data_IF_800931516180
#
_entry.id   IF_800931516180
#
_cell.length_a   1.000
_cell.length_b   1.000
_cell.length_c   1.000
_cell.angle_alpha   90.00
_cell.angle_beta   90.00
_cell.angle_gamma   90.00
#
_symmetry.space_group_name_H-M   'P 1'
#
loop_
_entity.id
_entity.type
_entity.pdbx_description
1 polymer ?
#
# COMPACT_ATOMS: atom_id res chain seq x y z
N UNK A 1 -4.40 -7.97 -7.48
CA UNK A 1 -5.75 -8.37 -6.67
C UNK A 1 -6.53 -8.95 -7.66
N UNK A 2 -7.49 -10.05 -6.78
CA UNK A 2 -8.25 -10.24 -7.98
C UNK A 2 -9.69 -10.16 -8.04
N UNK A 3 -10.45 -10.20 -6.59
CA UNK A 3 -11.86 -9.78 -6.89
C UNK A 3 -12.37 -8.46 -5.54
N UNK A 4 -12.55 -7.43 -6.17
CA UNK A 4 -12.83 -6.63 -4.84
C UNK A 4 -14.65 -6.27 -4.97
N UNK A 5 -15.55 -5.92 -4.40
CA UNK A 5 -16.95 -6.25 -4.16
C UNK A 5 -17.36 -4.80 -4.93
N UNK A 6 -16.63 -4.79 -6.03
CA UNK A 6 -16.79 -2.75 -6.54
C UNK A 6 -17.10 -3.57 -7.80
N UNK A 7 -17.55 -2.42 -8.59
CA UNK A 7 -17.90 -2.22 -10.28
C UNK A 7 -16.77 -1.67 -10.90
N UNK A 8 -16.84 -1.41 -12.06
CA UNK A 8 -16.32 -1.13 -12.93
C UNK A 8 -15.86 0.61 -12.85
N UNK A 9 -16.91 1.21 -12.33
CA UNK A 9 -16.85 2.83 -12.18
C UNK A 9 -16.62 2.58 -10.86
N UNK A 10 -16.65 2.02 -9.78
CA UNK A 10 -16.65 2.14 -8.12
C UNK A 10 -16.24 0.65 -7.89
N UNK A 11 -14.83 0.68 -7.85
CA UNK A 11 -14.35 -0.80 -8.25
C UNK A 11 -13.68 -0.65 -6.17
N UNK A 12 -13.72 0.20 -5.56
CA UNK A 12 -13.47 0.26 -4.07
C UNK A 12 -14.52 0.99 -3.06
N UNK A 13 -15.68 0.20 -2.70
CA UNK A 13 -16.52 0.50 -1.52
C UNK A 13 -15.96 0.63 -0.21
N UNK A 14 -15.34 1.46 -0.27
CA UNK A 14 -15.14 2.14 1.29
C UNK A 14 -16.39 2.77 2.03
N UNK A 15 -16.68 2.36 3.17
CA UNK A 15 -17.68 3.26 3.89
C UNK A 15 -17.15 4.09 5.31
N UNK A 16 -16.75 5.22 4.94
CA UNK A 16 -15.59 5.52 5.79
C UNK A 16 -16.09 5.89 7.75
N UNK A 17 -17.49 5.68 8.03
CA UNK A 17 -18.07 5.18 8.97
C UNK A 17 -18.44 3.91 10.01
N UNK A 18 -18.12 2.59 8.84
CA UNK A 18 -17.96 1.55 8.84
C UNK A 18 -16.74 1.11 8.93
N UNK A 19 -15.24 0.42 9.87
CA UNK A 19 -14.72 -0.13 9.83
C UNK A 19 -14.56 -1.56 9.22
N UNK A 20 -15.92 -2.28 9.54
CA UNK A 20 -15.48 -3.51 8.87
C UNK A 20 -15.70 -3.67 7.49
N UNK A 21 -15.69 -2.30 6.87
CA UNK A 21 -15.93 -2.34 5.32
C UNK A 21 -14.58 -2.11 4.86
N UNK A 22 -13.36 -1.45 5.66
CA UNK A 22 -11.86 -1.68 5.30
C UNK A 22 -11.24 -3.17 4.92
N UNK A 23 -10.66 -2.62 4.40
CA UNK A 23 -9.99 -4.37 3.75
C UNK A 23 -8.22 -3.94 4.53
N UNK A 24 -7.68 -5.14 4.91
CA UNK A 24 -6.50 -5.14 4.86
C UNK A 24 -6.27 -5.87 3.86
N UNK A 25 -5.48 -5.09 2.52
CA UNK A 25 -4.93 -5.99 1.82
C UNK A 25 -3.84 -7.22 1.66
N UNK A 26 -3.45 -7.15 2.49
CA UNK A 26 -2.11 -7.97 3.41
C UNK A 26 -2.77 -9.37 3.44
N UNK A 27 -3.83 -9.47 4.36
CA UNK A 27 -4.45 -10.37 4.79
C UNK A 27 -5.53 -11.06 4.12
N UNK A 28 -5.99 -10.36 3.00
CA UNK A 28 -6.88 -10.76 2.35
C UNK A 28 -7.09 -11.59 1.53
N UNK A 29 -8.24 -12.99 1.65
CA UNK A 29 -7.73 -13.83 0.66
C UNK A 29 -7.78 -13.77 -0.83
N UNK A 30 -8.26 -12.81 -1.29
CA UNK A 30 -8.19 -12.21 -2.74
C UNK A 30 -7.15 -11.42 -3.13
N UNK A 31 -6.35 -11.39 -2.52
CA UNK A 31 -4.91 -10.75 -2.63
C UNK A 31 -3.60 -11.86 -2.90
N UNK A 32 -3.52 -11.88 -4.63
CA UNK A 32 -2.79 -12.81 -4.89
C UNK A 32 -0.88 -12.48 -5.07
N UNK A 33 -0.40 -10.92 -4.72
CA UNK A 33 0.53 -10.85 -4.83
C UNK A 33 0.53 -9.01 -3.53
N UNK A 34 1.49 -9.19 -3.15
CA UNK A 34 1.42 -7.55 -2.12
C UNK A 34 2.84 -7.17 -2.11
N UNK A 35 3.32 -5.96 -1.82
CA UNK A 35 4.31 -5.23 -1.28
C UNK A 35 4.10 -3.90 -0.99
N UNK A 36 5.07 -3.85 0.28
CA UNK A 36 4.58 -2.30 0.43
C UNK A 36 5.92 -1.71 1.23
N UNK A 37 6.10 -0.80 1.43
CA UNK A 37 7.27 0.33 1.98
C UNK A 37 6.66 1.41 2.95
N UNK A 38 7.34 1.13 4.24
CA UNK A 38 7.53 1.99 5.25
C UNK A 38 8.45 2.97 5.57
N UNK A 39 8.22 4.28 5.30
CA UNK A 39 8.80 5.41 5.63
C UNK A 39 8.99 5.70 7.44
N UNK A 40 10.29 5.78 8.05
CA UNK A 40 9.99 5.87 9.66
C UNK A 40 10.75 7.16 9.82
N UNK A 41 10.25 7.86 10.41
CA UNK A 41 11.12 9.14 10.50
C UNK A 41 12.32 9.12 11.33
N UNK A 42 12.77 8.26 11.57
CA UNK A 42 14.45 8.14 12.53
C UNK A 42 15.42 7.99 10.88
N UNK A 43 15.08 7.87 9.74
CA UNK A 43 15.53 7.44 8.68
C UNK A 43 15.70 6.23 8.08
N UNK A 44 15.18 5.62 8.79
CA UNK A 44 14.97 3.82 8.35
C UNK A 44 13.74 3.99 7.58
N UNK A 45 13.39 3.06 6.79
CA UNK A 45 12.27 1.96 5.73
C UNK A 45 12.28 0.77 6.15
N UNK A 46 11.20 0.16 6.12
CA UNK A 46 10.38 -1.54 6.03
C UNK A 46 10.34 -1.32 4.36
N UNK A 47 11.14 -1.98 4.07
CA UNK A 47 10.47 -2.72 2.69
C UNK A 47 10.62 -3.98 2.70
N UNK A 48 8.57 -4.32 2.65
CA UNK A 48 8.55 -5.95 2.85
C UNK A 48 9.09 -6.51 3.71
N UNK A 49 8.22 -6.09 5.03
CA UNK A 49 9.13 -6.38 6.24
C UNK A 49 10.44 -6.05 6.78
N UNK A 50 11.24 -6.00 5.54
CA UNK A 50 12.59 -5.21 6.39
C UNK A 50 13.44 -4.19 6.22
N UNK A 51 13.98 -4.21 7.51
CA UNK A 51 14.24 -2.52 8.15
C UNK A 51 15.77 -2.46 7.52
N UNK A 52 15.61 -1.16 6.30
CA UNK A 52 17.13 -0.55 6.63
C UNK A 52 17.00 0.79 6.64
N UNK A 53 18.31 1.17 7.06
CA UNK A 53 19.06 2.52 7.02
C UNK A 53 18.85 3.13 5.67
N UNK A 54 18.09 4.27 5.48
CA UNK A 54 18.11 4.90 4.19
C UNK A 54 17.79 6.45 4.27
N UNK A 55 18.35 7.06 3.47
CA UNK A 55 18.57 8.78 3.50
C UNK A 55 16.93 9.19 3.23
N UNK A 56 16.97 10.27 3.82
CA UNK A 56 15.22 10.92 4.00
C UNK A 56 15.84 12.46 3.79
N UNK A 57 14.66 13.00 2.61
CA UNK A 57 14.33 14.65 2.32
C UNK A 57 14.87 14.58 1.15
N UNK A 58 15.45 13.41 1.00
CA UNK A 58 15.52 14.04 -0.49
C UNK A 58 14.55 12.95 -1.93
N UNK A 59 14.58 13.24 -3.39
CA UNK A 59 13.82 12.32 -4.22
C UNK A 59 14.69 11.40 -4.35
N UNK A 60 13.94 10.17 -4.32
CA UNK A 60 14.27 8.83 -4.46
C UNK A 60 13.64 8.05 -5.24
N UNK A 61 14.09 7.23 -6.40
CA UNK A 61 13.32 6.11 -6.85
C UNK A 61 13.56 4.82 -5.56
N UNK A 62 12.39 4.06 -5.73
CA UNK A 62 11.98 2.72 -5.16
C UNK A 62 11.02 2.08 -5.62
N UNK A 63 11.75 0.88 -5.85
CA UNK A 63 11.28 -0.25 -6.14
C UNK A 63 11.15 -1.33 -5.11
N UNK A 64 9.46 -1.78 -5.07
CA UNK A 64 8.42 -2.73 -4.35
C UNK A 64 8.17 -3.51 -4.65
N UNK A 65 9.06 -5.15 -4.93
CA UNK A 65 9.19 -6.16 -5.29
C UNK A 65 7.70 -6.59 -4.76
N UNK A 66 7.16 -7.28 -5.13
CA UNK A 66 5.37 -8.29 -5.06
C UNK A 66 5.51 -9.54 -4.93
N UNK A 67 5.25 -9.79 -3.81
CA UNK A 67 5.67 -10.77 -3.25
C UNK A 67 4.25 -11.49 -3.73
N UNK A 68 4.16 -12.68 -4.37
CA UNK A 68 3.27 -13.92 -5.03
C UNK A 68 2.61 -14.72 -3.83
N UNK A 69 1.63 -14.99 -3.95
CA UNK A 69 1.00 -15.61 -2.92
C UNK A 69 0.45 -16.88 -3.89
N UNK A 70 0.23 -16.48 -5.06
CA UNK A 70 -0.58 -17.50 -6.03
C UNK A 70 0.02 -17.48 -7.45
N UNK A 71 0.36 -17.96 -7.97
CA UNK A 71 1.56 -17.95 -9.45
C UNK A 71 0.15 -18.19 -10.12
N UNK A 72 -0.76 -19.10 -9.95
CA UNK A 72 -1.62 -19.60 -11.13
C UNK A 72 -3.16 -18.60 -11.18
N UNK A 73 -3.38 -18.01 -10.23
CA UNK A 73 -4.82 -17.06 -10.48
C UNK A 73 -4.33 -15.58 -11.23
N UNK A 74 -4.95 -15.35 -12.83
CA UNK A 74 -4.62 -14.16 -13.21
C UNK A 74 -5.33 -13.36 -12.44
N UNK A 75 -4.48 -11.89 -12.30
CA UNK A 75 -5.25 -10.87 -11.31
C UNK A 75 -5.77 -10.51 -12.55
N UNK A 76 -6.99 -9.59 -11.56
CA UNK A 76 -8.01 -8.63 -12.37
C UNK A 76 -7.84 -7.17 -12.03
N UNK A 77 -7.06 -6.96 -10.85
CA UNK A 77 -7.28 -5.43 -10.66
C UNK A 77 -5.85 -5.39 -9.59
N UNK A 78 -4.93 -4.12 -10.07
CA UNK A 78 -3.76 -3.60 -9.23
C UNK A 78 -4.78 -2.68 -7.81
N UNK A 79 -4.29 -2.67 -6.89
CA UNK A 79 -4.48 -1.48 -5.78
C UNK A 79 -3.08 -0.56 -5.32
N UNK A 80 -3.31 0.85 -5.64
CA UNK A 80 -2.04 1.18 -5.06
C UNK A 80 -2.65 2.31 -3.84
N UNK A 81 -1.97 1.66 -2.79
CA UNK A 81 -2.55 2.73 -1.87
C UNK A 81 -1.42 3.47 -1.25
N UNK A 82 -1.76 5.31 -0.89
CA UNK A 82 -0.40 5.75 -0.09
C UNK A 82 -1.19 6.72 0.61
N UNK A 83 -0.21 6.49 1.63
CA UNK A 83 -0.90 7.56 2.98
C UNK A 83 0.26 8.17 4.02
N UNK A 84 0.49 9.41 4.46
CA UNK A 84 0.99 9.92 5.48
C UNK A 84 0.92 9.17 6.42
N UNK A 85 0.47 8.56 7.31
CA UNK A 85 0.42 7.48 8.49
C UNK A 85 -0.08 6.41 7.76
N UNK A 86 0.67 5.37 8.89
CA UNK A 86 0.91 4.35 8.47
C UNK A 86 -0.54 3.86 8.94
N UNK A 87 -1.57 4.47 10.19
CA UNK A 87 -2.76 4.13 10.48
C UNK A 87 -3.62 5.42 10.82
N UNK A 88 -3.70 5.52 9.93
CA UNK A 88 -4.50 7.03 9.68
C UNK A 88 -6.06 6.84 9.99
N UNK A 89 -6.41 5.60 9.63
CA UNK A 89 -7.68 4.95 10.16
C UNK A 89 -7.89 5.14 11.39
N UNK A 90 -7.05 5.04 12.42
CA UNK A 90 -7.38 5.51 13.83
C UNK A 90 -7.05 6.52 14.33
N UNK A 91 -6.66 7.39 13.46
CA UNK A 91 -6.93 8.75 13.74
C UNK A 91 -5.16 9.19 14.18
N UNK A 92 -4.09 8.26 13.88
CA UNK A 92 -3.14 8.57 14.07
C UNK A 92 -2.26 8.84 13.02
N UNK A 93 -1.85 10.32 13.37
CA UNK A 93 -1.22 11.04 12.94
C UNK A 93 -0.41 12.37 12.92
N UNK A 94 0.36 12.89 12.06
CA UNK A 94 1.29 14.51 12.59
C UNK A 94 0.53 15.31 11.27
N UNK A 95 0.70 15.83 12.10
CA UNK A 95 0.01 17.30 11.32
C UNK A 95 1.47 17.97 10.18
N UNK A 96 2.60 17.49 10.22
CA UNK A 96 3.82 17.72 9.72
C UNK A 96 3.94 16.11 8.91
N UNK A 97 3.13 15.42 9.02
CA UNK A 97 3.68 13.97 8.36
C UNK A 97 3.38 14.47 6.35
N UNK A 98 4.42 14.54 5.56
CA UNK A 98 4.11 14.40 4.36
C UNK A 98 4.36 13.49 3.80
N UNK A 99 3.67 12.70 2.74
CA UNK A 99 4.40 12.18 1.68
C UNK A 99 4.00 12.51 -0.10
N UNK A 100 5.29 12.79 -0.45
CA UNK A 100 5.65 13.07 -1.46
C UNK A 100 5.98 11.98 -2.76
N UNK A 101 4.68 12.02 -3.81
CA UNK A 101 5.06 11.03 -4.65
C UNK A 101 4.88 11.48 -6.11
N UNK A 102 5.48 10.73 -7.09
CA UNK A 102 5.71 10.85 -8.34
C UNK A 102 6.31 9.51 -9.10
N UNK A 103 5.64 9.74 -10.94
CA UNK A 103 6.58 9.03 -11.89
C UNK A 103 6.09 7.26 -11.33
N UNK A 104 4.97 6.96 -11.19
CA UNK A 104 4.06 5.78 -11.13
C UNK A 104 4.81 4.91 -12.01
N UNK A 105 5.31 3.21 -12.01
CA UNK A 105 5.78 2.35 -13.11
C UNK A 105 5.54 0.80 -12.60
N UNK A 106 4.54 0.67 -13.13
CA UNK A 106 4.18 -1.03 -13.10
C UNK A 106 5.45 -1.82 -14.04
N UNK A 107 6.61 -2.15 -13.55
CA UNK A 107 7.37 -3.09 -13.91
C UNK A 107 6.89 -4.64 -14.40
N UNK A 108 7.25 -5.39 -15.13
CA UNK A 108 6.54 -7.10 -15.32
C UNK A 108 7.81 -7.15 -16.59
#
# INVERSE_FOLDING_TARGET
>A
YRKYGGTKESPILWNTTDKSSFVDFNTDASTIAYGEIYFHGDGYETLNGVKTKQPTGEWRQITIPLNYRDMTTVPTHIVVSCASSAYGDYFTGCETAKLWLDAFELIY
#
